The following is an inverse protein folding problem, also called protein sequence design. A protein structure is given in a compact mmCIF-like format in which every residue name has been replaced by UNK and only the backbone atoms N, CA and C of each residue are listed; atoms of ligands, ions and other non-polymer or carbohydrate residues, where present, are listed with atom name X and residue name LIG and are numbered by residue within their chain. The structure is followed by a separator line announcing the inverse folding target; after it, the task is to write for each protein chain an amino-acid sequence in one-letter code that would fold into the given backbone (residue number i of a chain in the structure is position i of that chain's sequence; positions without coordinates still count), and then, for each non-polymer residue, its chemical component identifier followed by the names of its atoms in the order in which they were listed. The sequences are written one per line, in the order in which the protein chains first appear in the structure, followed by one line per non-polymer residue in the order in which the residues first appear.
data_IF_481119095144
#
_entry.id   IF_481119095144
#
_cell.length_a   1.000
_cell.length_b   1.000
_cell.length_c   1.000
_cell.angle_alpha   90.00
_cell.angle_beta   90.00
_cell.angle_gamma   90.00
#
_symmetry.space_group_name_H-M   'P 1'
#
loop_
_entity.id
_entity.type
_entity.pdbx_description
1 polymer ?
#
# COMPACT_ATOMS: atom_id res chain seq x y z
N UNK A 1 5.20 -18.93 -13.80
CA UNK A 1 4.40 -18.04 -13.08
C UNK A 1 5.66 -17.99 -11.95
N UNK A 2 5.75 -18.74 -10.94
CA UNK A 2 6.57 -18.47 -10.05
C UNK A 2 7.91 -18.20 -10.13
N UNK A 3 8.71 -18.02 -11.51
CA UNK A 3 9.77 -17.04 -11.72
C UNK A 3 9.56 -15.95 -11.61
N UNK A 4 8.66 -15.21 -11.84
CA UNK A 4 8.49 -13.95 -11.80
C UNK A 4 8.40 -13.16 -10.62
N UNK A 5 7.55 -14.08 -9.77
CA UNK A 5 7.15 -13.71 -8.40
C UNK A 5 8.62 -14.12 -7.89
N UNK A 6 9.51 -14.97 -8.09
CA UNK A 6 10.92 -14.87 -7.64
C UNK A 6 12.05 -13.82 -7.86
N UNK A 7 11.96 -13.28 -9.31
CA UNK A 7 12.57 -12.30 -9.84
C UNK A 7 12.21 -10.85 -9.17
N UNK A 8 10.36 -10.57 -8.84
CA UNK A 8 9.93 -9.48 -8.39
C UNK A 8 10.88 -9.35 -7.13
N UNK A 9 10.40 -10.59 -6.34
CA UNK A 9 11.00 -10.93 -4.83
C UNK A 9 12.52 -10.40 -4.81
N UNK A 10 13.28 -11.01 -5.28
CA UNK A 10 14.97 -10.81 -5.84
C UNK A 10 15.56 -9.24 -5.87
N UNK A 11 14.69 -8.72 -7.27
CA UNK A 11 14.78 -7.53 -7.62
C UNK A 11 14.04 -6.36 -6.09
N UNK A 12 13.51 -6.45 -5.58
CA UNK A 12 12.92 -5.79 -4.08
C UNK A 12 13.75 -6.21 -3.14
N UNK A 13 14.38 -7.28 -2.81
CA UNK A 13 15.11 -7.78 -1.79
C UNK A 13 16.91 -6.70 -2.30
N UNK A 14 17.21 -6.96 -3.34
CA UNK A 14 18.35 -6.16 -3.48
C UNK A 14 18.49 -4.72 -3.45
N UNK A 15 17.20 -3.93 -4.36
CA UNK A 15 16.67 -2.65 -4.43
C UNK A 15 17.01 -2.28 -2.36
N UNK A 16 16.03 -2.59 -1.79
CA UNK A 16 15.79 -2.66 -0.01
C UNK A 16 17.03 -2.93 0.70
N UNK A 17 18.00 -3.83 0.24
CA UNK A 17 19.19 -3.83 1.13
C UNK A 17 20.49 -2.71 0.28
N UNK A 18 20.75 -2.49 -0.81
CA UNK A 18 20.67 -1.29 -0.86
C UNK A 18 20.78 -0.59 -0.45
N UNK A 19 19.60 0.14 -0.20
CA UNK A 19 19.18 1.31 0.18
C UNK A 19 19.29 1.51 1.97
N UNK A 20 19.64 0.48 2.85
CA UNK A 20 20.01 0.08 4.12
C UNK A 20 21.17 -0.20 4.32
N UNK A 21 22.01 -0.48 3.05
CA UNK A 21 23.95 0.18 3.12
C UNK A 21 24.02 1.45 3.15
N UNK A 22 23.71 2.03 2.00
CA UNK A 22 23.48 3.46 1.61
C UNK A 22 23.26 4.39 3.05
N UNK A 23 21.94 3.97 3.66
CA UNK A 23 21.34 4.74 4.89
C UNK A 23 21.61 4.02 6.05
N UNK A 24 22.34 3.62 7.19
CA UNK A 24 21.92 2.70 7.99
C UNK A 24 21.25 3.45 9.43
N UNK A 25 20.77 5.13 9.22
CA UNK A 25 20.16 5.75 10.16
C UNK A 25 18.50 5.42 10.17
N UNK A 26 17.82 4.97 9.01
CA UNK A 26 16.49 4.77 9.08
C UNK A 26 16.76 3.37 9.49
N UNK A 27 17.37 2.30 10.00
CA UNK A 27 17.30 1.14 10.29
C UNK A 27 16.88 1.46 12.11
N UNK A 28 15.67 0.59 12.34
CA UNK A 28 15.14 0.73 13.68
C UNK A 28 15.87 0.50 14.54
N UNK A 29 15.82 0.98 15.68
CA UNK A 29 16.98 1.23 16.75
C UNK A 29 16.70 -0.41 17.48
N UNK A 30 18.04 -0.97 17.56
CA UNK A 30 17.97 -2.10 17.94
C UNK A 30 18.91 -2.43 19.65
N UNK A 31 18.47 -2.79 20.27
CA UNK A 31 19.64 -2.71 21.86
C UNK A 31 20.96 -3.84 21.47
N UNK A 32 21.88 -3.07 21.29
CA UNK A 32 23.48 -3.92 20.85
C UNK A 32 23.48 -5.05 21.66
N UNK A 33 22.48 -6.13 22.65
CA UNK A 33 22.86 -6.73 23.62
C UNK A 33 21.39 -7.87 23.19
N UNK A 34 21.36 -8.81 22.21
CA UNK A 34 20.02 -9.34 22.50
C UNK A 34 20.21 -10.54 20.92
N UNK A 35 18.56 -10.99 20.94
CA UNK A 35 18.89 -12.22 20.16
C UNK A 35 18.41 -11.81 18.93
N UNK A 36 19.67 -11.66 17.87
CA UNK A 36 19.64 -10.95 16.15
C UNK A 36 18.05 -12.00 16.01
N UNK A 37 17.62 -11.28 14.91
CA UNK A 37 16.55 -11.65 14.61
C UNK A 37 16.64 -12.53 13.18
N UNK A 38 16.01 -13.73 13.14
CA UNK A 38 16.29 -14.54 11.88
C UNK A 38 15.54 -14.16 10.71
N UNK A 39 15.23 -13.27 10.45
CA UNK A 39 14.53 -12.11 9.77
C UNK A 39 15.23 -10.70 9.51
N UNK A 40 15.82 -10.54 8.52
CA UNK A 40 16.58 -9.42 7.83
C UNK A 40 15.45 -8.27 7.87
N UNK A 41 15.72 -7.00 8.44
CA UNK A 41 14.93 -6.04 8.16
C UNK A 41 14.88 -5.63 6.51
N UNK A 42 15.26 -5.99 5.54
CA UNK A 42 15.35 -5.91 4.17
C UNK A 42 14.10 -6.71 3.51
N UNK A 43 14.41 -8.16 4.22
CA UNK A 43 14.04 -9.11 4.01
C UNK A 43 11.89 -8.62 4.55
N UNK A 44 11.94 -8.52 5.43
CA UNK A 44 10.73 -7.95 6.06
C UNK A 44 10.14 -7.04 5.60
N UNK A 45 10.55 -6.12 5.14
CA UNK A 45 10.34 -4.68 3.82
C UNK A 45 9.92 -5.53 2.36
N UNK A 46 10.83 -6.46 2.19
CA UNK A 46 10.39 -6.91 0.90
C UNK A 46 8.92 -7.90 0.82
N UNK A 47 8.95 -8.49 2.06
CA UNK A 47 7.60 -9.25 2.35
C UNK A 47 6.70 -8.17 2.44
N UNK A 48 6.85 -7.22 3.13
CA UNK A 48 5.54 -6.08 3.35
C UNK A 48 5.38 -5.44 1.48
N UNK A 49 6.20 -5.05 0.82
CA UNK A 49 5.84 -4.22 -0.44
C UNK A 49 5.35 -5.46 -1.11
N UNK A 50 5.66 -6.85 -1.14
CA UNK A 50 4.98 -8.16 -2.06
C UNK A 50 3.47 -8.17 -1.78
N UNK A 51 3.41 -7.51 -0.45
CA UNK A 51 1.99 -8.15 0.45
C UNK A 51 1.10 -7.01 -0.12
N UNK A 52 1.59 -5.58 -0.47
CA UNK A 52 0.63 -4.52 -0.89
C UNK A 52 0.61 -4.84 -2.56
N UNK A 53 1.70 -5.27 -3.23
CA UNK A 53 1.88 -4.86 -4.67
C UNK A 53 0.83 -6.56 -5.14
N UNK A 54 0.47 -7.58 -4.58
CA UNK A 54 -0.18 -8.90 -4.82
C UNK A 54 -1.87 -8.63 -3.87
N UNK A 55 -1.41 -7.13 -3.09
CA UNK A 55 -3.11 -6.85 -2.75
C UNK A 55 -3.82 -7.73 -1.85
N UNK A 56 -2.68 -7.84 -0.81
CA UNK A 56 -3.04 -8.86 0.45
C UNK A 56 -3.70 -7.74 1.33
N UNK A 57 -4.78 -8.13 1.37
CA UNK A 57 -5.68 -6.94 2.54
C UNK A 57 -5.29 -7.35 4.18
N UNK A 58 -5.26 -9.01 4.14
CA UNK A 58 -5.19 -9.93 5.41
C UNK A 58 -4.03 -10.56 5.45
N UNK A 59 -3.05 -10.18 6.14
CA UNK A 59 -1.77 -10.67 7.23
C UNK A 59 -1.49 -12.23 7.19
N UNK A 60 -3.14 -12.55 7.63
CA UNK A 60 -2.89 -13.88 7.99
C UNK A 60 -2.83 -14.38 6.98
N UNK A 61 -3.38 -14.46 5.87
CA UNK A 61 -3.46 -14.98 4.49
C UNK A 61 -2.40 -14.83 3.70
N UNK A 62 -1.93 -13.54 3.59
CA UNK A 62 -0.22 -13.42 3.35
C UNK A 62 0.73 -14.13 3.81
N UNK A 63 0.83 -14.26 5.37
CA UNK A 63 1.86 -15.24 5.71
C UNK A 63 1.25 -16.93 5.14
N UNK A 64 0.40 -17.07 4.92
CA UNK A 64 -0.30 -18.43 4.61
C UNK A 64 0.30 -18.76 3.01
N UNK A 65 0.29 -17.78 2.56
CA UNK A 65 0.56 -17.62 0.29
C UNK A 65 2.46 -17.64 0.93
N UNK A 66 2.95 -16.75 1.78
CA UNK A 66 4.22 -16.75 1.56
C UNK A 66 5.03 -18.08 2.03
N UNK A 67 4.14 -18.26 2.97
CA UNK A 67 4.81 -19.87 3.65
C UNK A 67 4.59 -20.72 2.72
N UNK A 68 3.98 -21.38 1.47
CA UNK A 68 3.63 -21.79 0.09
C UNK A 68 4.38 -21.78 -0.74
N UNK A 69 4.36 -20.32 -1.27
CA UNK A 69 5.10 -19.36 -2.39
C UNK A 69 6.47 -19.17 -2.24
N UNK A 70 7.02 -18.51 -1.15
CA UNK A 70 7.83 -18.07 -0.86
C UNK A 70 8.91 -18.46 -0.05
N UNK A 71 8.77 -19.53 0.73
CA UNK A 71 9.51 -20.10 1.43
C UNK A 71 11.22 -20.51 1.10
N UNK A 72 11.05 -20.81 0.30
CA UNK A 72 12.34 -20.77 -0.84
C UNK A 72 13.19 -19.52 -0.79
N UNK A 73 12.48 -18.77 -0.60
CA UNK A 73 13.58 -17.28 -0.93
C UNK A 73 13.83 -16.69 0.62
N UNK A 74 12.30 -16.99 1.91
CA UNK A 74 12.44 -16.71 3.25
C UNK A 74 12.29 -17.82 3.91
N UNK A 75 13.61 -18.40 4.49
CA UNK A 75 13.79 -19.34 5.33
C UNK A 75 13.04 -19.80 6.64
N UNK A 76 13.13 -18.34 7.39
CA UNK A 76 12.29 -18.24 8.23
C UNK A 76 10.95 -17.35 8.01
N UNK A 77 10.11 -17.29 8.64
CA UNK A 77 8.56 -16.80 8.43
C UNK A 77 8.33 -16.51 9.98
N UNK A 78 7.76 -15.76 10.31
CA UNK A 78 7.29 -15.26 11.57
C UNK A 78 6.11 -15.16 11.70
N UNK A 79 5.27 -15.84 13.18
CA UNK A 79 4.17 -15.66 13.29
C UNK A 79 3.35 -14.24 13.30
N UNK A 80 2.39 -14.57 12.84
CA UNK A 80 1.35 -13.15 12.78
C UNK A 80 1.37 -12.35 13.74
N UNK A 81 1.77 -12.39 15.32
CA UNK A 81 1.91 -11.05 16.02
C UNK A 81 3.14 -11.09 16.01
N UNK A 82 4.16 -11.56 15.48
CA UNK A 82 5.78 -11.10 15.40
C UNK A 82 5.78 -10.14 14.26
N UNK A 83 5.93 -10.86 13.37
CA UNK A 83 5.55 -9.75 11.73
C UNK A 83 4.80 -8.56 11.86
N UNK A 84 3.39 -8.45 12.76
CA UNK A 84 2.82 -7.01 12.71
C UNK A 84 3.54 -6.31 13.65
N UNK A 85 4.06 -6.27 14.88
CA UNK A 85 5.27 -6.06 15.62
C UNK A 85 6.46 -5.49 15.49
N UNK A 86 7.02 -6.43 13.94
CA UNK A 86 8.03 -5.36 13.35
C UNK A 86 7.95 -4.78 12.30
N UNK A 87 6.48 -4.97 11.78
CA UNK A 87 5.84 -4.12 10.39
C UNK A 87 5.61 -2.80 11.03
N UNK A 88 5.25 -2.57 12.55
CA UNK A 88 5.38 -1.26 12.73
C UNK A 88 6.22 -0.30 13.29
N UNK A 89 7.16 -1.22 13.86
CA UNK A 89 8.21 -0.36 13.76
C UNK A 89 9.28 -0.28 12.44
N UNK A 90 9.32 -0.96 11.70
CA UNK A 90 9.87 -0.88 10.04
C UNK A 90 8.92 0.55 9.62
N UNK A 91 8.10 1.03 10.09
CA UNK A 91 7.04 2.00 9.01
C UNK A 91 7.31 2.76 8.33
N UNK A 92 8.68 3.80 8.85
CA UNK A 92 9.52 4.75 8.55
C UNK A 92 10.16 3.85 7.14
N UNK A 93 10.94 2.86 7.67
CA UNK A 93 11.52 2.09 6.62
C UNK A 93 10.95 1.90 5.21
N UNK A 94 9.59 1.21 5.77
CA UNK A 94 8.55 1.39 4.71
C UNK A 94 8.38 2.41 3.71
N UNK A 95 7.74 3.50 4.33
CA UNK A 95 7.85 4.22 3.58
C UNK A 95 8.85 5.29 2.90
N UNK A 96 9.82 5.30 3.28
CA UNK A 96 10.85 5.78 2.52
C UNK A 96 11.27 4.88 1.57
N UNK A 97 10.99 3.93 1.21
CA UNK A 97 11.29 2.46 0.30
C UNK A 97 10.32 2.26 -1.03
N UNK A 98 8.72 2.92 -0.36
CA UNK A 98 7.90 3.30 -1.09
C UNK A 98 8.12 4.71 -1.90
N UNK A 99 8.94 5.12 -1.04
CA UNK A 99 8.87 6.57 -1.83
C UNK A 99 9.93 6.73 -3.11
N UNK A 100 11.21 6.32 -2.47
CA UNK A 100 11.68 5.85 -3.63
C UNK A 100 11.52 5.19 -4.96
N UNK A 101 10.77 3.78 -4.74
CA UNK A 101 10.23 3.19 -5.71
C UNK A 101 9.39 4.08 -6.70
N UNK A 102 8.41 4.64 -5.93
CA UNK A 102 7.38 5.43 -5.94
C UNK A 102 8.58 6.37 -6.90
N UNK A 103 9.59 7.13 -6.71
CA UNK A 103 10.17 8.46 -7.65
C UNK A 103 11.18 7.74 -8.95
N UNK A 104 11.33 6.29 -8.80
CA UNK A 104 11.70 5.62 -9.87
C UNK A 104 10.91 5.01 -10.84
N UNK A 105 9.20 5.38 -10.63
CA UNK A 105 8.51 4.88 -11.57
C UNK A 105 7.70 6.08 -12.06
N UNK A 106 7.70 5.92 -13.46
CA UNK A 106 7.38 7.48 -14.15
C UNK A 106 6.00 7.99 -14.44
N UNK A 107 4.97 6.91 -13.58
CA UNK A 107 3.69 7.47 -12.75
C UNK A 107 4.27 8.92 -11.69
N UNK A 108 5.29 8.84 -11.22
CA UNK A 108 5.37 9.96 -9.86
C UNK A 108 5.87 11.30 -10.59
N UNK A 109 6.19 11.26 -11.74
CA UNK A 109 6.39 12.30 -12.81
C UNK A 109 5.21 12.68 -13.65
N UNK A 110 3.89 11.44 -13.81
CA UNK A 110 3.16 12.07 -14.13
C UNK A 110 2.03 13.17 -14.00
N UNK A 111 1.77 14.03 -14.70
CA UNK A 111 1.06 15.17 -14.32
C UNK A 111 -0.44 14.57 -13.89
N UNK A 112 -0.82 13.15 -13.90
CA UNK A 112 -2.52 12.14 -13.80
C UNK A 112 -2.08 11.32 -12.28
N UNK A 113 -3.02 12.30 -11.08
CA UNK A 113 -3.37 11.18 -9.97
C UNK A 113 -4.26 10.78 -10.10
N UNK A 114 -4.73 9.45 -9.94
CA UNK A 114 -5.81 8.67 -9.50
C UNK A 114 -6.04 8.36 -8.28
N UNK A 115 -7.41 9.22 -8.13
CA UNK A 115 -8.04 9.55 -6.86
C UNK A 115 -9.11 8.94 -6.86
N UNK A 116 -8.91 7.73 -5.84
CA UNK A 116 -10.01 6.46 -5.52
C UNK A 116 -11.35 7.30 -4.85
N UNK A 117 -12.46 7.50 -6.21
CA UNK A 117 -13.58 8.21 -5.91
C UNK A 117 -14.23 7.94 -4.76
N UNK A 118 -14.19 8.16 -3.49
CA UNK A 118 -15.09 7.92 -2.25
C UNK A 118 -16.81 8.43 -2.82
N UNK A 119 -18.15 7.91 -2.82
CA UNK A 119 -19.43 8.27 -2.96
C UNK A 119 -20.08 8.78 -2.30
N UNK A 120 -19.82 10.39 -2.66
CA UNK A 120 -20.17 11.45 -1.76
C UNK A 120 -21.54 11.39 -1.68
N UNK A 121 -22.18 11.52 -0.34
CA UNK A 121 -23.79 11.52 -0.28
C UNK A 121 -24.56 12.34 -0.55
N UNK A 122 -25.23 12.35 -1.47
CA UNK A 122 -25.94 13.80 -2.19
C UNK A 122 -27.37 14.01 -1.94
N UNK A 123 -27.85 12.70 -1.21
CA UNK A 123 -29.26 12.74 -1.26
C UNK A 123 -29.94 11.56 -0.31
N UNK A 124 -30.94 11.29 0.31
CA UNK A 124 -31.50 10.00 0.56
C UNK A 124 -32.99 9.48 0.21
N UNK A 125 -33.91 11.26 -0.61
CA UNK A 125 -35.04 10.41 -0.79
C UNK A 125 -34.89 11.08 -2.31
N UNK A 126 -35.87 9.90 -3.19
CA UNK A 126 -36.55 10.52 -4.59
C UNK A 126 -36.62 12.34 -4.93
N UNK A 127 -37.49 12.42 -3.77
CA UNK A 127 -37.68 14.24 -4.33
C UNK A 127 -36.66 15.02 -4.26
N UNK A 128 -35.59 14.64 -2.71
CA UNK A 128 -34.51 15.87 -2.83
C UNK A 128 -33.48 15.82 -4.00
N UNK A 129 -33.58 14.38 -5.01
CA UNK A 129 -32.61 14.52 -5.57
C UNK A 129 -33.29 15.04 -6.91
N UNK A 130 -34.65 14.66 -7.12
CA UNK A 130 -34.88 15.31 -8.68
C UNK A 130 -35.05 16.84 -8.41
N UNK A 131 -35.10 17.50 -7.14
CA UNK A 131 -35.06 19.07 -6.63
C UNK A 131 -33.72 19.00 -6.98
N UNK A 132 -32.59 18.31 -6.99
CA UNK A 132 -31.64 19.20 -6.35
C UNK A 132 -30.84 19.40 -7.99
N UNK A 133 -30.27 20.57 -8.36
CA UNK A 133 -29.13 20.47 -9.32
C UNK A 133 -27.71 19.08 -9.40
N UNK A 134 -28.00 18.13 -8.69
CA UNK A 134 -27.56 16.62 -8.80
C UNK A 134 -28.43 15.77 -9.31
N UNK A 135 -29.84 16.08 -10.02
CA UNK A 135 -30.66 15.08 -10.73
C UNK A 135 -29.56 14.62 -11.71
N UNK A 136 -29.83 13.70 -11.85
CA UNK A 136 -29.36 12.61 -13.27
C UNK A 136 -27.51 12.92 -13.62
N UNK A 137 -26.71 13.38 -12.37
CA UNK A 137 -25.33 13.53 -11.72
C UNK A 137 -24.97 12.47 -10.88
N UNK A 138 -26.04 12.51 -9.91
CA UNK A 138 -26.04 10.95 -8.81
C UNK A 138 -26.50 10.28 -9.57
N UNK A 139 -26.24 8.82 -8.85
CA UNK A 139 -26.48 7.55 -8.62
C UNK A 139 -27.51 6.96 -7.95
N UNK A 140 -28.30 6.19 -7.97
CA UNK A 140 -29.17 5.45 -6.42
C UNK A 140 -28.06 3.56 -6.57
N UNK A 141 -27.36 4.19 -5.52
CA UNK A 141 -26.85 2.64 -5.40
C UNK A 141 -26.10 1.91 -3.42
N UNK A 142 -25.94 0.78 -3.34
CA UNK A 142 -26.19 0.30 -1.67
C UNK A 142 -24.39 0.93 -1.43
N UNK A 143 -23.99 1.32 -0.20
CA UNK A 143 -23.18 1.77 0.21
C UNK A 143 -22.73 0.67 1.20
N UNK A 144 -21.98 -0.82 1.19
CA UNK A 144 -22.05 -1.24 2.15
C UNK A 144 -20.63 -1.06 3.23
N UNK A 145 -19.93 -0.36 3.61
CA UNK A 145 -19.71 0.30 4.30
C UNK A 145 -20.96 1.24 5.23
N UNK A 146 -21.95 1.87 4.82
CA UNK A 146 -22.56 2.48 5.43
C UNK A 146 -23.68 1.50 6.16
N UNK A 147 -23.87 0.26 5.30
CA UNK A 147 -25.09 -0.56 5.29
C UNK A 147 -25.93 0.21 4.74
N UNK A 148 -25.83 1.26 3.74
CA UNK A 148 -27.39 1.94 3.46
C UNK A 148 -27.23 2.22 2.08
N UNK A 149 -28.80 2.20 1.59
CA UNK A 149 -28.54 2.94 0.33
C UNK A 149 -28.89 4.51 0.01
N UNK A 150 -27.60 5.35 -0.77
CA UNK A 150 -28.36 6.58 -0.81
C UNK A 150 -28.16 6.95 -2.58
N UNK A 151 -28.17 8.22 -2.56
CA UNK A 151 -27.70 8.84 -3.70
C UNK A 151 -26.70 9.33 -3.95
N UNK A 152 -25.55 9.42 -4.63
CA UNK A 152 -24.05 9.60 -4.83
C UNK A 152 -22.97 9.90 -5.95
N UNK A 153 -22.92 11.29 -6.05
CA UNK A 153 -22.12 11.32 -7.10
C UNK A 153 -20.76 10.73 -7.37
N UNK A 154 -20.17 10.26 -8.17
CA UNK A 154 -18.38 9.33 -7.70
C UNK A 154 -17.91 10.91 -8.66
N UNK A 155 -17.00 11.28 -8.06
CA UNK A 155 -16.10 12.23 -8.29
C UNK A 155 -14.93 11.67 -8.98
N UNK A 156 -14.78 11.06 -10.32
CA UNK A 156 -13.63 10.93 -10.79
C UNK A 156 -12.95 11.56 -11.95
N UNK A 157 -12.20 12.40 -11.46
CA UNK A 157 -11.82 13.85 -12.15
C UNK A 157 -9.82 12.91 -12.04
N UNK A 158 -9.03 12.61 -13.18
CA UNK A 158 -8.23 13.16 -13.26
C UNK A 158 -7.13 14.54 -12.58
N UNK A 159 -7.00 14.39 -11.12
CA UNK A 159 -6.14 15.36 -10.98
C UNK A 159 -4.87 16.16 -11.36
N UNK A 160 -5.15 16.84 -12.07
CA UNK A 160 -3.73 17.58 -12.90
C UNK A 160 -3.19 18.24 -12.00
N UNK A 161 -1.71 18.01 -11.71
CA UNK A 161 -0.98 18.53 -10.52
C UNK A 161 -1.16 20.81 -11.31
N UNK A 162 -1.81 21.12 -10.47
CA UNK A 162 -1.96 22.41 -10.44
C UNK A 162 -0.09 23.12 -10.86
N UNK A 163 0.51 23.38 -11.67
CA UNK A 163 2.19 23.94 -11.62
C UNK A 163 2.46 25.20 -10.08
N UNK A 164 3.46 24.80 -9.60
CA UNK A 164 3.74 25.17 -8.21
C UNK A 164 4.12 26.94 -8.83
N UNK A 165 3.19 28.00 -8.11
CA UNK A 165 3.81 29.07 -8.92
C UNK A 165 5.59 29.48 -8.24
N UNK A 166 5.81 29.55 -9.60
CA UNK A 166 7.32 30.46 -9.63
C UNK A 166 7.65 32.00 -9.00
N UNK A 167 8.68 32.41 -8.48
CA UNK A 167 8.38 33.10 -7.55
C UNK A 167 8.47 34.66 -8.13
#
# INVERSE_FOLDING_TARGET
MKTELDSLATALYVTTDDLLKELPHPAPWRPAIGIAPQLSDAELVTLAMMQAMLGFTSEARWLRHSRSHLRHLFPYLPKQPGYNKRLRKAAELLRRVTRLLATDTTVWSDDVWVVDSTPVECGRSRETVKRSDLAGWAEYGYCASHSRFLWACTWSAPCRACPSPSP
#
